data_IF_330257375622
#
_entry.id   IF_330257375622
#
_cell.length_a   1.000
_cell.length_b   1.000
_cell.length_c   1.000
_cell.angle_alpha   90.00
_cell.angle_beta   90.00
_cell.angle_gamma   90.00
#
_symmetry.space_group_name_H-M   'P 1'
#
loop_
_entity.id
_entity.type
_entity.pdbx_description
1 polymer ?
#
# COMPACT_ATOMS: atom_id res chain seq x y z
N UNK A 1 5.86 14.98 -18.75
CA UNK A 1 4.99 13.96 -17.21
C UNK A 1 6.31 13.39 -16.68
N UNK A 2 6.03 13.08 -15.12
CA UNK A 2 6.70 12.78 -14.43
C UNK A 2 6.23 11.89 -13.60
N UNK A 3 7.05 10.47 -12.94
CA UNK A 3 6.64 9.48 -12.33
C UNK A 3 7.45 9.28 -11.01
N UNK A 4 6.63 8.94 -9.97
CA UNK A 4 7.29 8.83 -8.60
C UNK A 4 6.34 7.36 -8.10
N UNK A 5 7.49 6.83 -8.18
CA UNK A 5 6.96 5.53 -7.29
C UNK A 5 7.51 5.49 -5.93
N UNK A 6 6.73 5.29 -4.99
CA UNK A 6 7.61 4.88 -3.25
C UNK A 6 6.72 4.12 -2.82
N UNK A 7 7.43 2.90 -2.01
CA UNK A 7 7.72 1.82 -1.52
C UNK A 7 7.25 1.83 0.08
N UNK A 8 6.53 1.32 1.08
CA UNK A 8 6.10 1.61 2.45
C UNK A 8 6.02 -0.14 2.60
N UNK A 9 6.92 -0.50 3.90
CA UNK A 9 7.08 -1.57 4.53
C UNK A 9 6.61 -1.15 6.17
N UNK A 10 5.82 -1.86 6.48
CA UNK A 10 5.20 -1.75 7.87
C UNK A 10 5.22 -3.13 8.32
N UNK A 11 6.39 -3.58 9.61
CA UNK A 11 6.21 -4.74 10.61
C UNK A 11 4.73 -4.43 11.60
N UNK A 12 3.90 -5.19 11.50
CA UNK A 12 2.67 -5.16 12.54
C UNK A 12 2.52 -6.42 13.75
N UNK A 13 2.14 -5.78 14.63
CA UNK A 13 1.69 -7.63 15.54
C UNK A 13 0.28 -7.05 16.05
N UNK A 14 -0.47 -8.29 15.90
CA UNK A 14 -1.63 -8.07 16.31
C UNK A 14 -1.92 -9.34 17.48
N UNK A 15 -2.53 -8.62 18.34
CA UNK A 15 -3.20 -9.75 19.91
C UNK A 15 -4.63 -9.87 19.23
N UNK A 16 -5.01 -10.64 19.41
CA UNK A 16 -6.86 -11.18 19.63
C UNK A 16 -6.56 -11.74 20.92
N UNK A 17 -7.72 -10.59 22.02
CA UNK A 17 -7.60 -11.53 23.42
C UNK A 17 -9.47 -11.52 23.46
N UNK A 18 -9.46 -12.90 24.33
CA UNK A 18 -10.93 -13.11 24.20
C UNK A 18 -11.11 -13.68 25.63
N UNK A 19 -11.90 -13.77 26.73
CA UNK A 19 -12.12 -14.64 28.30
C UNK A 19 -10.75 -13.79 28.67
N UNK A 20 -10.54 -12.75 28.75
CA UNK A 20 -9.26 -11.83 29.01
C UNK A 20 -8.21 -13.12 29.16
N UNK A 21 -8.01 -13.98 28.21
CA UNK A 21 -6.91 -14.64 27.83
C UNK A 21 -6.18 -14.64 26.00
N UNK A 22 -5.25 -14.03 25.50
CA UNK A 22 -4.68 -14.38 24.33
C UNK A 22 -5.21 -15.75 23.40
N UNK A 23 -6.22 -14.97 22.51
CA UNK A 23 -6.41 -16.25 21.83
C UNK A 23 -5.57 -16.54 20.13
N UNK A 24 -5.60 -15.47 19.60
CA UNK A 24 -4.18 -15.68 18.44
C UNK A 24 -3.05 -14.56 18.61
N UNK A 25 -2.43 -14.74 17.60
CA UNK A 25 -0.96 -13.58 17.78
C UNK A 25 -0.90 -13.76 16.06
N UNK A 26 -0.78 -12.66 15.36
CA UNK A 26 -0.25 -12.71 14.19
C UNK A 26 0.76 -10.94 13.97
N UNK A 27 1.82 -12.12 12.87
CA UNK A 27 2.62 -11.05 12.64
C UNK A 27 2.36 -10.62 11.13
N UNK A 28 2.29 -9.59 10.37
CA UNK A 28 2.32 -9.13 9.52
C UNK A 28 3.48 -7.89 8.97
N UNK A 29 3.50 -8.35 7.94
CA UNK A 29 5.20 -7.50 6.63
C UNK A 29 4.00 -6.70 5.88
N UNK A 30 3.38 -5.72 6.20
CA UNK A 30 2.99 -5.06 5.04
C UNK A 30 3.76 -4.37 4.26
N UNK A 31 3.63 -4.87 2.60
CA UNK A 31 4.33 -3.56 1.66
C UNK A 31 2.98 -3.22 0.72
N UNK A 32 3.48 -1.45 0.69
CA UNK A 32 2.47 -0.88 0.40
C UNK A 32 3.05 0.05 -0.65
N UNK A 33 2.37 0.17 -1.96
CA UNK A 33 3.37 1.21 -3.09
C UNK A 33 2.29 1.92 -3.57
N UNK A 34 2.82 3.24 -3.72
CA UNK A 34 2.01 4.38 -3.97
C UNK A 34 2.92 4.96 -5.07
N UNK A 35 2.06 5.12 -6.20
CA UNK A 35 2.45 5.82 -7.42
C UNK A 35 1.86 7.27 -8.17
N UNK A 36 2.30 8.23 -8.11
CA UNK A 36 2.19 9.55 -8.50
C UNK A 36 2.92 9.89 -9.63
N UNK A 37 1.78 10.45 -10.32
CA UNK A 37 1.79 10.74 -11.90
C UNK A 37 1.55 12.73 -11.92
N UNK A 38 2.82 13.22 -12.67
CA UNK A 38 2.44 14.26 -12.34
C UNK A 38 2.34 14.76 -14.23
N UNK A 39 1.37 15.38 -14.71
CA UNK A 39 1.46 16.05 -15.74
C UNK A 39 0.32 17.16 -15.75
N UNK A 40 0.77 18.13 -16.75
CA UNK A 40 -0.08 19.51 -17.02
C UNK A 40 -0.77 20.38 -15.98
N UNK A 41 0.19 20.08 -14.91
CA UNK A 41 -0.34 20.91 -13.72
C UNK A 41 -1.36 20.16 -12.68
N UNK A 42 -1.94 18.86 -13.25
CA UNK A 42 -2.15 18.01 -12.33
C UNK A 42 -1.43 16.49 -11.71
N UNK A 43 -2.20 15.91 -10.52
CA UNK A 43 -1.44 15.14 -9.82
C UNK A 43 -2.37 14.07 -9.75
N UNK A 44 -1.91 12.53 -10.77
CA UNK A 44 -2.99 11.49 -10.54
C UNK A 44 -1.77 10.66 -9.34
N UNK A 45 -3.32 10.11 -8.93
CA UNK A 45 -2.64 8.96 -7.82
C UNK A 45 -3.01 7.92 -7.24
N UNK A 46 -2.39 6.81 -7.08
CA UNK A 46 -2.76 5.46 -7.08
C UNK A 46 -1.99 4.55 -6.51
N UNK A 47 -1.94 3.33 -6.34
CA UNK A 47 -1.33 2.32 -5.38
C UNK A 47 -2.15 0.82 -5.41
N UNK A 48 -0.90 0.24 -4.75
CA UNK A 48 -1.31 -1.36 -4.19
C UNK A 48 -0.89 -2.18 -3.15
N UNK A 49 -1.12 -2.99 -2.86
CA UNK A 49 -0.59 -3.80 -1.75
C UNK A 49 0.10 -4.87 -2.30
N UNK A 50 1.35 -5.01 -1.72
CA UNK A 50 1.97 -6.53 -1.76
C UNK A 50 2.80 -6.43 -3.01
N UNK A 51 3.15 -7.16 -3.70
CA UNK A 51 4.16 -7.18 -4.73
C UNK A 51 3.43 -6.73 -6.46
N UNK A 52 2.06 -7.29 -6.25
CA UNK A 52 1.55 -7.11 -7.50
C UNK A 52 0.49 -5.74 -7.45
N UNK A 53 -0.02 -5.43 -9.09
CA UNK A 53 -0.76 -4.18 -8.96
C UNK A 53 -0.70 -3.11 -9.68
N UNK A 54 1.28 -2.84 -10.18
CA UNK A 54 1.75 -1.97 -10.86
C UNK A 54 1.13 -1.15 -11.70
N UNK A 55 0.72 -2.29 -13.00
CA UNK A 55 0.01 -1.71 -14.32
C UNK A 55 -1.36 -1.46 -13.93
N UNK A 56 -2.10 -1.78 -12.96
CA UNK A 56 -3.55 -1.28 -12.72
C UNK A 56 -3.22 -0.11 -11.69
N UNK A 57 -2.10 0.33 -10.98
CA UNK A 57 -2.09 1.57 -10.00
C UNK A 57 -1.72 2.61 -10.81
N UNK A 58 -0.75 2.08 -12.13
CA UNK A 58 -0.55 2.82 -13.48
C UNK A 58 -1.96 3.75 -14.22
N UNK A 59 -3.03 2.56 -15.04
CA UNK A 59 -4.09 2.72 -15.72
C UNK A 59 -5.10 3.54 -14.66
N UNK A 60 -4.84 3.72 -13.03
CA UNK A 60 -6.00 4.46 -12.45
C UNK A 60 -4.99 5.71 -12.05
N UNK A 61 -4.17 6.07 -11.95
CA UNK A 61 -3.06 6.99 -11.65
C UNK A 61 -3.05 7.93 -13.09
N UNK A 62 -3.30 7.87 -14.05
CA UNK A 62 -3.19 8.27 -15.50
C UNK A 62 -4.79 8.54 -15.95
N UNK A 63 -5.75 8.42 -15.35
CA UNK A 63 -7.24 8.62 -15.75
C UNK A 63 -7.44 9.50 -15.16
#
# INVERSE_FOLDING_TARGET
MTKETYTLIKDEVSVKVSASAPESLRTKRIKRTGLRIYRDGCLGISGYLGETGAEDALKRAEA
#
